data_IF_006033328440
#
_entry.id   IF_006033328440
#
_cell.length_a   1.000
_cell.length_b   1.000
_cell.length_c   1.000
_cell.angle_alpha   90.00
_cell.angle_beta   90.00
_cell.angle_gamma   90.00
#
_symmetry.space_group_name_H-M   'P 1'
#
loop_
_entity.id
_entity.type
_entity.pdbx_description
1 polymer ?
#
# COMPACT_ATOMS: atom_id res chain seq x y z
N UNK A 1 13.22 6.95 8.86
CA UNK A 1 12.97 5.78 9.54
C UNK A 1 11.83 5.13 9.09
N UNK A 2 11.71 3.21 8.64
CA UNK A 2 10.89 3.00 8.18
C UNK A 2 9.78 2.17 9.34
N UNK A 3 8.46 2.73 9.37
CA UNK A 3 7.60 1.92 9.91
C UNK A 3 7.09 0.40 9.58
N UNK A 4 7.72 -0.63 10.31
CA UNK A 4 7.51 -2.21 10.03
C UNK A 4 6.30 -2.43 11.09
N UNK A 5 6.01 -3.87 10.67
CA UNK A 5 5.08 -4.83 11.08
C UNK A 5 4.97 -5.28 12.66
N UNK A 6 6.69 -5.44 12.70
CA UNK A 6 6.82 -5.73 14.12
C UNK A 6 6.73 -3.87 15.01
N UNK A 7 7.00 -2.95 14.59
CA UNK A 7 6.70 -1.45 15.06
C UNK A 7 5.54 -1.38 15.64
N UNK A 8 4.34 -1.45 14.48
CA UNK A 8 3.32 -2.02 14.66
C UNK A 8 2.58 -2.51 15.57
N UNK A 9 2.95 -3.80 15.99
CA UNK A 9 3.28 -4.99 16.99
C UNK A 9 2.89 -4.14 18.42
N UNK A 10 4.23 -3.60 18.39
CA UNK A 10 4.44 -2.94 19.60
C UNK A 10 4.20 -2.39 20.04
N UNK A 11 3.47 -0.91 19.07
CA UNK A 11 2.83 0.02 19.38
C UNK A 11 1.47 -0.08 19.82
N UNK A 12 0.54 -1.31 19.64
CA UNK A 12 -0.63 -1.69 20.04
C UNK A 12 -0.86 -2.84 21.21
N UNK A 13 0.70 -3.43 21.34
CA UNK A 13 1.24 -3.80 23.13
C UNK A 13 0.94 -2.62 24.17
N UNK A 14 1.93 -1.65 23.59
CA UNK A 14 2.03 -0.30 24.61
C UNK A 14 0.67 0.66 24.63
N UNK A 15 -0.35 0.53 23.74
CA UNK A 15 -1.24 1.73 23.61
C UNK A 15 -2.91 0.81 23.84
N UNK A 16 -2.90 -0.26 23.18
CA UNK A 16 -4.12 -1.02 23.34
C UNK A 16 -3.76 -1.94 24.65
N UNK A 17 -3.31 -2.59 25.20
CA UNK A 17 -3.24 -3.25 26.27
C UNK A 17 -3.35 -4.79 25.68
N UNK A 18 -3.35 -5.12 24.60
CA UNK A 18 -2.66 -6.21 24.09
C UNK A 18 -1.54 -7.15 24.54
N UNK A 19 -1.48 -7.97 24.92
CA UNK A 19 -0.09 -9.06 24.96
C UNK A 19 0.30 -9.13 23.51
N UNK A 20 1.97 -9.26 23.59
CA UNK A 20 2.56 -9.40 22.23
C UNK A 20 2.50 -10.25 21.41
N UNK A 21 1.93 -11.57 21.95
CA UNK A 21 1.63 -12.54 20.72
C UNK A 21 0.11 -12.19 20.38
N UNK A 22 -0.88 -11.34 20.79
CA UNK A 22 -2.00 -11.14 20.48
C UNK A 22 -1.85 -10.01 19.71
N UNK A 23 -0.66 -8.76 19.68
CA UNK A 23 -0.42 -8.14 18.97
C UNK A 23 -0.32 -7.94 17.64
N UNK A 24 1.17 -8.96 17.51
CA UNK A 24 1.70 -9.24 16.22
C UNK A 24 0.08 -10.74 16.26
N UNK A 25 -0.02 -10.90 15.50
CA UNK A 25 -1.04 -11.96 15.35
C UNK A 25 -2.06 -11.00 14.87
N UNK A 26 -2.39 -10.01 15.72
CA UNK A 26 -3.62 -8.80 15.14
C UNK A 26 -3.10 -8.36 13.67
N UNK A 27 -1.87 -7.83 13.76
CA UNK A 27 -0.98 -7.06 12.22
C UNK A 27 -1.05 -7.81 11.66
N UNK A 28 -0.50 -9.14 11.94
CA UNK A 28 -0.30 -10.06 10.99
C UNK A 28 -1.88 -10.70 10.09
N UNK A 29 -2.99 -10.75 10.66
CA UNK A 29 -4.66 -10.83 10.34
C UNK A 29 -4.65 -9.92 9.87
N UNK A 30 -4.86 -8.37 9.68
CA UNK A 30 -4.78 -7.22 9.38
C UNK A 30 -4.16 -7.10 7.65
N UNK A 31 -3.15 -7.42 7.89
CA UNK A 31 -2.24 -7.24 6.44
C UNK A 31 -2.93 -8.65 5.43
N UNK A 32 -3.11 -9.84 6.09
CA UNK A 32 -3.78 -11.21 5.21
C UNK A 32 -4.86 -10.72 5.03
N UNK A 33 -5.71 -10.20 5.41
CA UNK A 33 -6.64 -9.66 5.02
C UNK A 33 -6.83 -8.78 3.62
N UNK A 34 -6.24 -7.55 3.59
CA UNK A 34 -5.38 -6.80 2.46
C UNK A 34 -5.13 -7.58 1.30
N UNK A 35 -4.36 -8.30 1.80
CA UNK A 35 -3.24 -9.18 0.74
C UNK A 35 -4.74 -10.53 -0.21
N UNK A 36 -5.03 -10.88 0.81
CA UNK A 36 -6.42 -12.12 0.38
C UNK A 36 -7.36 -11.33 -0.63
N UNK A 37 -8.05 -10.55 -0.24
CA UNK A 37 -8.98 -9.27 -1.09
C UNK A 37 -8.43 -8.98 -2.33
N UNK A 38 -6.65 -8.43 -2.62
CA UNK A 38 -6.31 -7.86 -3.83
C UNK A 38 -6.07 -9.29 -4.58
N UNK A 39 -5.78 -10.42 -3.69
CA UNK A 39 -5.88 -11.70 -4.84
C UNK A 39 -6.33 -11.67 -5.13
N UNK A 40 -7.91 -12.04 -4.73
CA UNK A 40 -9.24 -12.37 -5.32
C UNK A 40 -9.55 -11.72 -6.49
N UNK A 41 -8.98 -10.32 -6.50
CA UNK A 41 -9.17 -9.34 -7.59
C UNK A 41 -10.22 -8.09 -6.91
N UNK A 42 -10.28 -7.65 -5.64
CA UNK A 42 -11.21 -6.95 -4.69
C UNK A 42 -9.91 -5.71 -4.60
N UNK A 43 -10.92 -4.47 -4.79
CA UNK A 43 -10.04 -3.42 -4.11
C UNK A 43 -10.12 -3.06 -2.75
N UNK A 44 -9.50 -2.62 -2.10
CA UNK A 44 -9.35 -2.59 -0.40
C UNK A 44 -9.51 -0.61 -0.38
N UNK A 45 -10.53 -0.49 0.50
CA UNK A 45 -10.77 1.26 0.77
C UNK A 45 -10.99 0.71 2.11
N UNK A 46 -9.75 2.06 2.43
CA UNK A 46 -9.52 2.63 3.91
C UNK A 46 -9.84 3.71 3.83
N UNK A 47 -11.06 4.21 4.77
CA UNK A 47 -11.45 5.31 4.78
C UNK A 47 -10.81 6.63 5.54
N UNK A 48 -10.55 7.66 4.88
CA UNK A 48 -9.79 8.34 5.63
C UNK A 48 -7.99 8.30 5.44
N UNK A 49 -7.74 6.97 4.79
CA UNK A 49 -6.34 6.59 4.65
C UNK A 49 -6.06 6.43 3.21
N UNK A 50 -6.77 5.66 2.57
CA UNK A 50 -6.47 5.41 1.06
C UNK A 50 -7.09 3.87 0.77
N UNK A 51 -7.12 3.97 -0.61
CA UNK A 51 -7.51 2.83 -1.42
C UNK A 51 -6.30 1.83 -1.82
N UNK A 52 -6.24 0.75 -2.11
CA UNK A 52 -5.84 -0.25 -3.10
C UNK A 52 -6.78 -0.94 -3.69
N UNK A 53 -5.66 0.05 -5.08
CA UNK A 53 -6.79 -0.73 -6.46
C UNK A 53 -6.40 -1.47 -7.14
N UNK A 54 -6.26 -2.23 -8.14
CA UNK A 54 -6.23 -2.87 -8.89
C UNK A 54 -6.27 -2.42 -10.19
N UNK A 55 -5.18 -2.77 -11.24
CA UNK A 55 -5.02 -2.49 -12.63
C UNK A 55 -4.52 -3.59 -13.40
N UNK A 56 -5.55 -3.64 -14.43
CA UNK A 56 -4.84 -4.31 -15.42
C UNK A 56 -4.39 -3.73 -16.46
N UNK A 57 -3.04 -3.98 -16.71
CA UNK A 57 -1.84 -3.57 -17.78
C UNK A 57 -2.09 -4.20 -18.94
N UNK A 58 -2.51 -4.11 -20.34
CA UNK A 58 -2.53 -4.70 -21.55
C UNK A 58 -0.91 -5.03 -21.96
N UNK A 59 -0.92 -6.48 -22.87
CA UNK A 59 0.11 -6.40 -23.34
C UNK A 59 0.74 -5.04 -23.98
N UNK A 60 1.82 -4.76 -24.54
CA UNK A 60 2.58 -3.27 -24.78
C UNK A 60 4.01 -3.82 -25.24
N UNK A 61 4.07 -3.09 -26.72
CA UNK A 61 5.64 -3.10 -26.68
C UNK A 61 6.19 -2.45 -25.71
N UNK A 62 7.41 -3.04 -26.02
CA UNK A 62 8.10 -2.66 -25.05
C UNK A 62 10.27 -2.63 -25.90
N UNK A 63 11.13 -2.05 -25.47
CA UNK A 63 12.16 -2.02 -26.41
C UNK A 63 13.52 -2.68 -25.16
N UNK A 64 14.33 -3.18 -25.70
CA UNK A 64 15.54 -3.73 -24.84
C UNK A 64 16.49 -2.29 -24.83
N UNK A 65 17.19 -1.74 -24.18
CA UNK A 65 17.93 -0.67 -23.63
C UNK A 65 19.04 -0.93 -24.40
N UNK A 66 19.73 -1.92 -24.48
CA UNK A 66 20.90 -2.57 -24.84
C UNK A 66 20.83 -2.63 -26.54
N UNK A 67 20.04 -3.06 -27.11
CA UNK A 67 19.87 -4.23 -28.58
C UNK A 67 18.59 -3.13 -29.56
N UNK A 68 18.10 -2.14 -28.86
CA UNK A 68 16.75 -1.58 -29.14
C UNK A 68 15.86 -2.23 -29.92
N UNK A 69 16.07 -3.76 -29.93
CA UNK A 69 14.73 -4.58 -30.03
C UNK A 69 13.46 -4.68 -29.74
N UNK A 70 12.62 -4.71 -30.28
CA UNK A 70 11.17 -5.09 -29.81
C UNK A 70 10.83 -5.58 -28.65
N UNK A 71 10.77 -5.79 -27.43
CA UNK A 71 10.04 -6.76 -26.92
C UNK A 71 9.07 -6.58 -26.09
N UNK A 72 7.89 -7.70 -27.01
CA UNK A 72 6.62 -6.75 -25.79
C UNK A 72 6.88 -7.51 -24.51
N UNK A 73 6.06 -6.45 -23.74
CA UNK A 73 5.58 -6.17 -22.12
C UNK A 73 4.30 -7.65 -21.91
N UNK A 74 4.38 -8.26 -21.12
CA UNK A 74 3.48 -8.85 -21.01
C UNK A 74 1.94 -8.27 -19.87
N UNK A 75 0.77 -8.64 -20.24
CA UNK A 75 -0.52 -8.22 -19.76
C UNK A 75 -0.03 -8.58 -17.87
N UNK A 76 -0.49 -7.66 -17.68
CA UNK A 76 -0.16 -8.10 -16.02
C UNK A 76 -1.23 -7.01 -15.40
N UNK A 77 -1.34 -7.53 -13.67
CA UNK A 77 -2.49 -6.98 -13.04
C UNK A 77 -1.53 -6.33 -11.74
N UNK A 78 -1.66 -5.28 -11.69
CA UNK A 78 -1.36 -4.64 -10.46
C UNK A 78 -1.77 -3.81 -9.51
N UNK A 79 -0.72 -3.45 -8.34
CA UNK A 79 -1.57 -2.97 -7.28
C UNK A 79 -0.87 -1.53 -7.42
N UNK A 80 -2.03 -0.46 -7.20
CA UNK A 80 -1.81 0.99 -6.95
C UNK A 80 -2.22 1.68 -5.19
N UNK A 81 -1.95 2.35 -5.21
CA UNK A 81 -2.03 2.73 -3.81
C UNK A 81 -2.49 4.26 -3.89
N UNK A 82 -3.55 4.68 -3.83
CA UNK A 82 -4.07 6.08 -3.78
C UNK A 82 -4.31 6.80 -2.11
N UNK A 83 -3.75 7.77 -2.04
CA UNK A 83 -3.86 8.06 -0.51
C UNK A 83 -5.22 9.28 -0.17
N UNK A 84 -5.51 8.88 0.54
CA UNK A 84 -7.01 9.94 0.95
C UNK A 84 -6.71 11.41 0.73
N UNK A 85 -7.48 12.03 0.35
CA UNK A 85 -7.27 13.51 0.35
C UNK A 85 -6.54 14.02 2.14
N UNK A 86 -7.35 13.43 2.87
CA UNK A 86 -7.12 13.58 4.63
C UNK A 86 -5.44 12.96 4.86
N UNK A 87 -5.32 12.04 4.38
CA UNK A 87 -4.09 11.35 4.38
C UNK A 87 -2.97 12.35 3.95
N UNK A 88 -3.46 13.06 2.08
CA UNK A 88 -2.53 14.14 1.56
C UNK A 88 -2.20 15.23 2.76
N UNK A 89 -3.56 15.54 3.06
CA UNK A 89 -3.20 17.01 3.83
C UNK A 89 -2.19 16.84 5.01
N UNK A 90 -2.45 15.55 5.79
CA UNK A 90 -1.45 15.42 6.82
C UNK A 90 -0.56 15.38 6.68
N UNK A 91 0.23 14.98 5.55
CA UNK A 91 1.72 14.71 4.63
C UNK A 91 1.92 16.41 4.67
N UNK A 92 1.47 16.96 4.06
CA UNK A 92 1.84 18.28 3.27
C UNK A 92 1.95 19.07 4.53
N UNK A 93 1.16 19.07 6.21
CA UNK A 93 1.18 19.84 6.93
C UNK A 93 2.93 19.39 7.61
N UNK A 94 3.27 17.96 7.80
CA UNK A 94 4.48 17.79 8.44
C UNK A 94 5.23 17.73 7.53
N UNK A 95 5.32 18.18 6.22
CA UNK A 95 6.51 18.95 5.66
C UNK A 95 6.87 20.28 5.67
N UNK A 96 5.57 20.87 6.43
CA UNK A 96 6.22 22.41 6.62
C UNK A 96 6.19 23.07 5.28
N UNK A 97 5.76 22.80 3.98
CA UNK A 97 5.45 23.21 3.03
C UNK A 97 4.29 23.87 2.91
N UNK A 98 3.80 25.19 2.19
CA UNK A 98 2.83 25.72 2.01
C UNK A 98 1.31 24.95 1.48
N UNK A 99 0.21 24.81 1.64
CA UNK A 99 -0.29 24.35 1.29
C UNK A 99 -0.96 24.97 0.09
N UNK A 100 -1.14 24.30 -1.23
CA UNK A 100 -1.64 24.78 -2.41
C UNK A 100 -2.98 24.03 -1.79
N UNK A 101 -3.36 26.20 -2.54
CA UNK A 101 -4.98 27.15 -2.05
C UNK A 101 -6.02 25.72 -2.70
#
# INVERSE_FOLDING_TARGET
>A
MTLTKAELADLLFEKVGLNKREAKDMVEAFFEEIRGALERGESVKLSGFGNFQLRDKPQRPGRNPKTGEEIPITARRVVTFHASQKLKGMVEDSSGLPRAA
#
